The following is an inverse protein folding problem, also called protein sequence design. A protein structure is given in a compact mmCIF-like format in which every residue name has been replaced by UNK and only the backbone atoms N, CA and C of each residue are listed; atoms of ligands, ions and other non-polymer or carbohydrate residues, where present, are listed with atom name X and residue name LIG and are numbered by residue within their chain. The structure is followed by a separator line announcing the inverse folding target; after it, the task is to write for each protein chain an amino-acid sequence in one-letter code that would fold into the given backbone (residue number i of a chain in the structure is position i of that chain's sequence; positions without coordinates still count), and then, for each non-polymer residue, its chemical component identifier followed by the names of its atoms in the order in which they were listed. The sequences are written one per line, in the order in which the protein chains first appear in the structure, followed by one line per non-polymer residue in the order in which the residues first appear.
data_IF_863031393831
#
_entry.id   IF_863031393831
#
_cell.length_a   1.000
_cell.length_b   1.000
_cell.length_c   1.000
_cell.angle_alpha   90.00
_cell.angle_beta   90.00
_cell.angle_gamma   90.00
#
_symmetry.space_group_name_H-M   'P 1'
#
loop_
_entity.id
_entity.type
_entity.pdbx_description
1 polymer ?
#
# COMPACT_ATOMS: atom_id res chain seq x y z
N UNK A 1 -21.50 14.01 33.17
CA UNK A 1 -20.54 14.40 33.12
C UNK A 1 -19.49 13.75 32.99
N UNK A 2 -19.01 12.40 31.81
CA UNK A 2 -18.85 11.04 32.14
C UNK A 2 -17.52 11.37 31.29
N UNK A 3 -16.46 10.67 32.00
CA UNK A 3 -15.03 11.11 31.96
C UNK A 3 -14.37 10.21 30.69
N UNK A 4 -14.10 11.03 30.07
CA UNK A 4 -13.14 10.69 28.89
C UNK A 4 -11.65 10.14 29.11
N UNK A 5 -11.72 9.14 30.15
CA UNK A 5 -10.21 8.62 30.29
C UNK A 5 -10.02 6.80 30.04
N UNK A 6 -10.15 6.99 28.88
CA UNK A 6 -9.53 5.13 28.48
C UNK A 6 -8.77 5.21 27.61
N UNK A 7 -7.72 6.23 27.21
CA UNK A 7 -6.34 5.71 26.42
C UNK A 7 -6.01 4.39 26.39
N UNK A 8 -6.55 2.79 25.39
CA UNK A 8 -6.10 2.23 25.48
C UNK A 8 -4.78 2.05 24.23
N UNK A 9 -3.58 1.39 24.91
CA UNK A 9 -2.69 1.79 24.03
C UNK A 9 -3.07 -0.21 23.61
N UNK A 10 -4.06 -0.65 23.01
CA UNK A 10 -4.00 -1.76 22.91
C UNK A 10 -3.60 -2.32 21.71
N UNK A 11 -3.02 -3.62 21.65
CA UNK A 11 -2.28 -4.01 20.71
C UNK A 11 -3.82 -4.23 20.03
N UNK A 12 -3.54 -3.50 18.74
CA UNK A 12 -4.80 -4.62 17.21
C UNK A 12 -4.56 -5.74 17.15
N UNK A 13 -5.13 -6.70 17.00
CA UNK A 13 -5.02 -8.18 16.62
C UNK A 13 -4.87 -7.93 14.60
N UNK A 14 -3.95 -8.85 14.37
CA UNK A 14 -3.34 -8.78 13.17
C UNK A 14 -4.22 -10.45 12.52
N UNK A 15 -4.62 -10.67 11.64
CA UNK A 15 -5.32 -11.77 11.15
C UNK A 15 -4.25 -12.42 9.68
N UNK A 16 -3.91 -13.20 9.25
CA UNK A 16 -2.87 -13.36 8.07
C UNK A 16 -3.22 -14.74 7.32
N UNK A 17 -2.80 -14.75 6.23
CA UNK A 17 -2.82 -15.96 5.74
C UNK A 17 -2.21 -15.99 4.59
N UNK A 18 -0.77 -17.38 4.67
CA UNK A 18 0.50 -17.28 4.16
C UNK A 18 1.69 -17.06 4.47
N UNK A 19 2.72 -17.01 3.66
CA UNK A 19 4.08 -16.47 4.19
C UNK A 19 4.12 -15.05 4.98
N UNK A 20 4.45 -14.90 6.94
CA UNK A 20 4.46 -14.02 7.19
C UNK A 20 5.78 -13.44 7.13
N UNK A 21 6.89 -14.44 6.82
CA UNK A 21 8.42 -14.12 6.54
C UNK A 21 8.67 -13.56 5.28
N UNK A 22 7.90 -13.11 4.69
CA UNK A 22 7.60 -12.25 3.50
C UNK A 22 8.09 -10.73 3.87
N UNK A 23 7.49 -10.62 5.87
CA UNK A 23 8.32 -9.07 6.36
C UNK A 23 9.17 -9.15 6.72
N UNK A 24 9.94 -10.43 6.27
CA UNK A 24 11.57 -9.88 7.19
C UNK A 24 12.29 -9.24 5.97
N UNK A 25 11.59 -8.99 4.84
CA UNK A 25 12.50 -8.57 3.61
C UNK A 25 11.87 -7.09 3.29
N UNK A 26 12.53 -6.23 2.85
CA UNK A 26 12.31 -5.06 2.47
C UNK A 26 10.93 -4.93 1.91
N UNK A 27 9.85 -4.09 2.35
CA UNK A 27 8.76 -4.33 1.83
C UNK A 27 8.35 -2.79 1.05
N UNK A 28 7.79 -2.65 0.23
CA UNK A 28 7.52 -1.32 -0.42
C UNK A 28 5.58 -1.25 -0.95
N UNK A 29 5.30 -0.10 -0.15
CA UNK A 29 3.81 -0.22 -0.68
C UNK A 29 3.47 0.59 -1.92
N UNK A 30 2.98 0.01 -3.01
CA UNK A 30 2.63 0.95 -4.30
C UNK A 30 1.08 0.73 -4.28
N UNK A 31 0.66 2.28 -4.12
CA UNK A 31 -0.93 2.68 -4.23
C UNK A 31 -0.95 3.70 -5.11
N UNK A 32 -2.41 3.88 -5.40
CA UNK A 32 -3.20 4.82 -5.77
C UNK A 32 -4.17 4.54 -6.44
N UNK A 33 -5.03 5.83 -7.09
CA UNK A 33 -6.50 5.41 -7.95
C UNK A 33 -6.73 4.43 -8.27
N UNK A 34 -8.10 3.94 -7.93
CA UNK A 34 -8.58 3.01 -8.24
C UNK A 34 -9.31 3.19 -9.80
N UNK A 35 -9.21 4.02 -10.10
CA UNK A 35 -9.34 4.89 -11.82
C UNK A 35 -8.37 4.73 -12.51
N UNK A 36 -7.03 4.20 -12.61
CA UNK A 36 -5.60 4.27 -12.88
C UNK A 36 -5.78 4.31 -14.30
N UNK A 37 -5.09 5.68 -14.99
CA UNK A 37 -4.65 5.95 -16.64
C UNK A 37 -4.07 4.91 -17.07
N UNK A 38 -4.16 4.80 -18.39
CA UNK A 38 -2.64 3.83 -18.95
C UNK A 38 -1.71 4.18 -18.62
N UNK A 39 -1.19 5.26 -18.57
CA UNK A 39 0.08 5.79 -18.43
C UNK A 39 0.34 5.56 -16.81
N UNK A 40 -1.16 5.75 -15.85
CA UNK A 40 -0.93 4.84 -14.81
C UNK A 40 -0.26 3.65 -14.77
N UNK A 41 -0.97 2.20 -15.27
CA UNK A 41 -1.10 1.15 -15.74
C UNK A 41 0.36 0.52 -15.87
N UNK A 42 1.00 1.35 -16.36
CA UNK A 42 2.22 1.42 -17.16
C UNK A 42 3.38 1.41 -16.18
N UNK A 43 3.31 2.67 -15.43
CA UNK A 43 3.86 3.15 -14.45
C UNK A 43 4.14 2.48 -13.31
N UNK A 44 2.63 1.93 -12.36
CA UNK A 44 2.22 0.85 -11.70
C UNK A 44 2.93 -0.55 -11.47
N UNK A 45 3.23 -1.15 -13.36
CA UNK A 45 3.90 -2.54 -13.58
C UNK A 45 5.11 -2.35 -13.87
N UNK A 46 5.57 -0.91 -14.66
CA UNK A 46 7.36 -1.22 -14.41
C UNK A 46 7.83 -0.89 -12.97
N UNK A 47 7.66 -0.20 -12.05
CA UNK A 47 7.60 -0.14 -10.64
C UNK A 47 7.58 -1.37 -9.69
N UNK A 48 6.59 -1.73 -10.19
CA UNK A 48 6.56 -3.51 -9.26
C UNK A 48 7.54 -4.45 -9.71
N UNK A 49 7.66 -4.51 -11.28
CA UNK A 49 8.72 -5.33 -11.67
C UNK A 49 10.02 -4.71 -11.62
N UNK A 50 10.22 -3.88 -11.52
CA UNK A 50 11.91 -3.28 -10.96
C UNK A 50 12.05 -3.61 -9.79
N UNK A 51 10.60 -3.64 -8.74
CA UNK A 51 10.73 -3.96 -7.20
C UNK A 51 11.08 -5.16 -6.95
N UNK A 52 10.45 -6.27 -7.87
CA UNK A 52 10.64 -7.58 -7.93
C UNK A 52 11.95 -8.18 -8.40
N UNK A 53 12.53 -7.85 -9.20
CA UNK A 53 14.07 -7.89 -9.66
C UNK A 53 14.44 -7.58 -8.71
N UNK A 54 14.61 -6.31 -7.81
CA UNK A 54 15.59 -6.30 -6.67
C UNK A 54 14.82 -6.66 -5.38
N UNK A 55 14.39 -8.05 -5.73
CA UNK A 55 13.96 -8.54 -4.25
C UNK A 55 13.39 -8.05 -3.33
N UNK A 56 12.36 -6.84 -3.46
CA UNK A 56 11.47 -5.90 -2.91
C UNK A 56 10.49 -6.29 -2.55
N UNK A 57 9.47 -6.45 -1.70
CA UNK A 57 8.25 -7.34 -1.44
C UNK A 57 7.59 -6.07 -2.04
N UNK A 58 6.63 -6.25 -2.89
CA UNK A 58 5.27 -5.27 -3.33
C UNK A 58 4.21 -5.90 -2.25
N UNK A 59 4.24 -4.13 -1.41
CA UNK A 59 3.03 -4.62 -0.91
C UNK A 59 1.36 -3.51 -1.22
N UNK A 60 0.39 -3.81 -1.27
CA UNK A 60 -0.67 -2.73 -1.59
C UNK A 60 -2.16 -3.18 -1.00
N UNK A 61 -3.33 -2.58 -1.35
CA UNK A 61 -4.20 -2.58 -0.81
C UNK A 61 -5.29 -4.19 -1.31
N UNK A 62 -5.08 -4.38 -2.61
CA UNK A 62 -5.79 -5.44 -3.42
C UNK A 62 -7.14 -4.68 -4.46
N UNK A 63 -7.25 -3.12 -3.97
CA UNK A 63 -8.35 -2.40 -4.76
C UNK A 63 -8.15 -2.70 -6.15
N UNK A 64 -9.12 -2.39 -7.14
CA UNK A 64 -9.23 -1.95 -8.25
C UNK A 64 -7.88 -0.81 -8.85
N UNK A 65 -7.57 -0.97 -9.62
CA UNK A 65 -6.52 0.03 -10.09
C UNK A 65 -5.08 -0.17 -9.94
N UNK A 66 -4.67 1.01 -9.26
CA UNK A 66 -2.76 0.71 -8.60
C UNK A 66 -2.79 -0.46 -8.19
N UNK A 67 -3.24 -0.92 -7.18
CA UNK A 67 -3.02 -1.87 -6.13
C UNK A 67 -2.78 -3.04 -7.04
N UNK A 68 -4.06 -3.58 -7.85
CA UNK A 68 -4.19 -4.85 -8.60
C UNK A 68 -2.95 -4.37 -9.60
N UNK A 69 -3.46 -3.74 -10.56
CA UNK A 69 -1.26 -3.78 -11.69
C UNK A 69 -0.22 -3.81 -11.02
N UNK A 70 0.01 -3.14 -9.48
CA UNK A 70 1.07 -3.28 -8.62
C UNK A 70 1.17 -4.95 -8.35
N UNK A 71 0.70 -5.77 -7.87
CA UNK A 71 0.31 -6.86 -7.05
C UNK A 71 0.95 -7.56 -8.12
N UNK A 72 -0.24 -7.48 -9.41
CA UNK A 72 -0.05 -8.50 -10.87
C UNK A 72 0.92 -8.73 -11.43
N UNK A 73 1.84 -7.19 -11.36
CA UNK A 73 3.19 -7.23 -12.33
C UNK A 73 4.50 -7.77 -11.41
N UNK A 74 4.13 -7.55 -10.31
CA UNK A 74 5.17 -8.36 -9.10
C UNK A 74 5.34 -9.61 -9.20
N UNK A 75 4.09 -10.48 -9.10
CA UNK A 75 3.71 -11.79 -9.22
C UNK A 75 3.91 -12.03 -10.82
N UNK A 76 3.69 -11.95 -11.72
CA UNK A 76 3.79 -12.14 -13.02
C UNK A 76 5.80 -12.04 -13.36
N UNK A 77 6.33 -11.01 -12.67
CA UNK A 77 7.80 -11.40 -12.57
C UNK A 77 8.64 -12.19 -11.20
N UNK A 78 7.44 -13.46 -11.06
CA UNK A 78 8.39 -13.80 -9.76
C UNK A 78 8.77 -13.06 -8.72
N UNK A 79 8.17 -11.97 -8.16
CA UNK A 79 8.21 -11.47 -7.20
C UNK A 79 7.61 -11.70 -6.07
N UNK A 80 7.58 -11.54 -4.87
CA UNK A 80 6.51 -11.62 -3.88
C UNK A 80 5.35 -10.80 -3.32
N UNK A 81 4.68 -10.88 -3.02
CA UNK A 81 3.40 -9.77 -2.85
C UNK A 81 2.57 -9.52 -1.33
N UNK A 82 2.48 -8.49 -0.62
CA UNK A 82 1.50 -8.66 0.26
C UNK A 82 0.33 -7.93 0.30
N UNK A 83 -0.78 -8.32 0.67
CA UNK A 83 -1.50 -7.66 0.35
C UNK A 83 -2.50 -7.12 1.46
N UNK A 84 -3.03 -6.14 2.11
CA UNK A 84 -3.23 -5.51 3.29
C UNK A 84 -4.94 -5.27 2.84
N UNK A 85 -5.64 -6.07 3.02
CA UNK A 85 -7.30 -5.96 3.32
C UNK A 85 -8.10 -5.21 4.20
N UNK A 86 -9.06 -4.62 3.43
CA UNK A 86 -10.07 -3.61 4.66
C UNK A 86 -11.08 -4.82 5.12
N UNK A 87 -11.54 -6.03 4.50
CA UNK A 87 -12.15 -6.57 4.77
C UNK A 87 -11.61 -7.82 5.65
N UNK A 88 -12.29 -8.84 6.20
CA UNK A 88 -12.21 -10.06 6.75
C UNK A 88 -11.41 -11.31 6.08
N UNK A 89 -10.54 -12.11 6.19
CA UNK A 89 -9.96 -12.18 4.98
C UNK A 89 -10.88 -13.61 4.62
N UNK A 90 -12.10 -14.20 4.73
CA UNK A 90 -13.30 -14.88 4.71
C UNK A 90 -14.22 -13.73 3.43
N UNK A 91 -13.77 -12.58 2.96
CA UNK A 91 -14.09 -11.72 2.37
C UNK A 91 -13.49 -10.83 1.14
N UNK A 92 -13.65 -11.54 -0.21
CA UNK A 92 -13.17 -10.42 -1.20
C UNK A 92 -14.18 -9.24 -1.55
N UNK A 93 -13.08 -8.06 -1.39
CA UNK A 93 -13.43 -6.59 -2.01
C UNK A 93 -11.98 -6.06 -2.65
N UNK A 94 -12.72 -5.73 -3.73
CA UNK A 94 -13.41 -5.52 -4.74
C UNK A 94 -13.79 -7.40 -5.02
N UNK A 95 -15.31 -7.86 -5.10
CA UNK A 95 -15.37 -8.68 -5.42
C UNK A 95 -14.72 -9.62 -6.20
N UNK A 96 -14.81 -8.64 -7.40
CA UNK A 96 -13.98 -9.43 -8.98
C UNK A 96 -12.14 -9.83 -8.71
N UNK A 97 -11.77 -9.65 -7.39
CA UNK A 97 -10.53 -9.63 -6.91
C UNK A 97 -10.35 -10.62 -6.06
N UNK A 98 -11.22 -11.57 -5.89
CA UNK A 98 -11.61 -12.95 -5.26
C UNK A 98 -10.75 -13.78 -5.96
N UNK A 99 -10.94 -14.77 -7.09
CA UNK A 99 -9.87 -15.37 -7.50
C UNK A 99 -8.14 -14.51 -7.09
N UNK A 100 -7.51 -13.60 -7.03
CA UNK A 100 -6.70 -13.08 -6.89
C UNK A 100 -6.04 -12.50 -5.55
N UNK A 101 -7.12 -12.49 -4.99
CA UNK A 101 -7.23 -12.65 -3.15
C UNK A 101 -6.81 -14.15 -3.30
N UNK A 102 -7.44 -15.21 -3.80
CA UNK A 102 -7.19 -16.21 -3.39
C UNK A 102 -5.69 -16.84 -3.45
N UNK A 103 -5.45 -16.21 -4.89
CA UNK A 103 -3.70 -16.57 -5.32
C UNK A 103 -2.91 -15.85 -4.12
N UNK A 104 -3.17 -14.77 -3.37
CA UNK A 104 -2.21 -13.90 -2.42
C UNK A 104 -2.41 -14.90 -1.44
N UNK A 105 -3.32 -15.29 -0.74
CA UNK A 105 -3.33 -16.12 0.46
C UNK A 105 -2.34 -17.89 0.15
N UNK A 106 -2.33 -18.33 -1.06
CA UNK A 106 -1.97 -19.13 -1.14
C UNK A 106 -0.48 -19.27 -1.39
N UNK A 107 0.14 -18.57 -2.02
CA UNK A 107 1.72 -18.51 -2.84
C UNK A 107 2.46 -17.09 -2.31
N UNK A 108 1.73 -16.20 -1.53
CA UNK A 108 2.20 -15.26 -0.86
C UNK A 108 1.83 -14.93 0.56
N UNK A 109 1.39 -13.52 0.47
CA UNK A 109 0.94 -12.68 2.53
C UNK A 109 -0.52 -12.02 2.13
N UNK A 110 -1.56 -12.76 3.09
CA UNK A 110 -3.13 -11.68 2.49
C UNK A 110 -3.05 -11.04 4.49
N UNK A 111 -3.50 -9.60 4.59
CA UNK A 111 -3.04 -9.54 6.12
C UNK A 111 -4.62 -9.20 5.99
N UNK A 112 -5.08 -8.70 7.28
CA UNK A 112 -6.34 -8.30 7.87
C UNK A 112 -6.25 -7.71 9.22
N UNK A 113 -7.27 -6.92 9.85
CA UNK A 113 -7.02 -5.99 11.23
C UNK A 113 -8.69 -6.76 11.72
N UNK A 114 -9.41 -7.18 10.69
CA UNK A 114 -10.73 -7.50 10.79
C UNK A 114 -11.02 -8.85 10.81
N UNK A 115 -11.67 -9.56 12.20
CA UNK A 115 -12.33 -11.00 12.62
C UNK A 115 -12.80 -11.51 11.26
N UNK A 116 -13.01 -13.20 11.17
CA UNK A 116 -13.63 -13.71 10.35
C UNK A 116 -15.03 -13.58 10.79
N UNK A 117 -15.88 -13.60 9.45
CA UNK A 117 -17.18 -12.96 9.64
C UNK A 117 -17.49 -11.64 9.89
N UNK A 118 -16.97 -10.93 10.29
CA UNK A 118 -17.16 -9.67 10.86
C UNK A 118 -17.99 -8.63 9.79
N UNK A 119 -18.27 -7.62 9.87
CA UNK A 119 -19.26 -6.59 8.95
C UNK A 119 -17.99 -5.51 8.54
N UNK A 120 -18.11 -5.54 7.08
CA UNK A 120 -16.87 -4.68 6.43
C UNK A 120 -17.68 -3.38 6.70
N UNK A 121 -17.06 -1.99 7.17
CA UNK A 121 -17.41 -0.65 7.12
C UNK A 121 -16.55 0.37 6.45
N UNK A 122 -16.66 1.23 5.73
CA UNK A 122 -15.56 2.38 5.09
C UNK A 122 -14.84 3.38 6.01
N UNK A 123 -15.35 2.73 7.27
CA UNK A 123 -14.13 2.99 8.00
C UNK A 123 -12.55 2.19 8.42
N UNK A 124 -12.53 0.87 7.79
CA UNK A 124 -11.99 -0.39 7.60
C UNK A 124 -10.93 0.37 6.70
N UNK A 125 -11.47 0.91 5.32
CA UNK A 125 -10.53 1.07 4.32
C UNK A 125 -8.88 2.09 5.24
N UNK A 126 -9.17 3.18 5.70
CA UNK A 126 -8.68 4.23 6.70
C UNK A 126 -7.81 3.51 7.72
N UNK A 127 -8.46 2.55 8.71
CA UNK A 127 -7.53 1.79 9.30
C UNK A 127 -6.83 0.56 8.89
N UNK A 128 -6.80 -0.18 7.48
CA UNK A 128 -6.15 -0.58 6.36
C UNK A 128 -4.88 0.22 6.13
N UNK A 129 -5.23 1.24 5.63
CA UNK A 129 -3.49 2.25 5.20
C UNK A 129 -2.96 2.49 6.10
N UNK A 130 -3.20 2.32 7.32
CA UNK A 130 -2.13 2.39 8.86
C UNK A 130 -1.40 1.50 9.11
N UNK A 131 -2.17 0.14 8.86
CA UNK A 131 -1.28 -1.12 8.73
C UNK A 131 -0.73 -1.27 7.53
N UNK A 132 -0.71 -1.46 6.52
CA UNK A 132 0.23 -1.42 5.48
C UNK A 132 0.92 -0.23 4.85
N UNK A 133 0.80 0.75 5.73
CA UNK A 133 2.21 1.86 6.09
C UNK A 133 2.93 1.39 7.22
N UNK A 134 2.43 0.38 8.09
CA UNK A 134 3.24 -0.05 9.32
C UNK A 134 4.02 -1.11 9.22
N UNK A 135 3.52 -2.35 7.67
CA UNK A 135 4.55 -3.31 7.68
C UNK A 135 5.14 -2.79 6.77
N UNK A 136 5.17 -1.55 5.82
CA UNK A 136 6.23 -1.36 4.61
C UNK A 136 7.28 -0.74 5.14
N UNK A 137 8.34 -0.55 4.91
CA UNK A 137 9.41 0.21 4.60
C UNK A 137 9.53 1.64 3.95
N UNK A 138 8.75 1.84 2.88
CA UNK A 138 8.20 2.72 2.25
C UNK A 138 6.59 2.56 1.35
N UNK A 139 6.37 3.94 1.17
CA UNK A 139 5.46 3.98 0.25
C UNK A 139 5.43 4.76 -1.04
N UNK A 140 4.70 4.11 -2.05
CA UNK A 140 4.71 5.22 -3.51
C UNK A 140 3.69 5.40 -4.23
N UNK A 141 2.95 6.46 -4.36
CA UNK A 141 1.93 7.29 -4.97
C UNK A 141 2.37 7.30 -6.50
N UNK A 142 1.67 6.14 -7.30
CA UNK A 142 2.05 6.12 -8.57
C UNK A 142 0.73 7.06 -9.31
N UNK A 143 -0.24 7.10 -9.18
CA UNK A 143 -1.40 7.83 -9.79
C UNK A 143 -2.32 8.43 -8.46
N UNK A 144 -3.05 9.46 -8.49
CA UNK A 144 -4.20 9.92 -7.32
C UNK A 144 -5.25 11.32 -7.70
N UNK A 145 -6.11 11.38 -7.48
CA UNK A 145 -6.82 12.41 -7.86
C UNK A 145 -6.88 13.24 -6.51
N UNK A 146 -7.15 14.77 -6.67
CA UNK A 146 -7.50 15.26 -5.38
C UNK A 146 -8.33 14.82 -3.91
N UNK A 147 -9.30 13.97 -3.89
CA UNK A 147 -9.64 13.43 -2.84
C UNK A 147 -9.54 12.05 -2.91
N UNK A 148 -8.14 11.87 -2.85
CA UNK A 148 -8.15 9.95 -2.81
C UNK A 148 -7.73 9.61 -1.67
N UNK A 149 -8.13 8.17 -1.30
CA UNK A 149 -8.07 7.92 0.16
C UNK A 149 -6.23 7.18 0.47
N UNK A 150 -5.38 7.61 -0.93
CA UNK A 150 -4.16 7.30 -1.01
C UNK A 150 -3.66 8.61 0.00
N UNK A 151 -3.89 9.22 0.11
CA UNK A 151 -3.72 10.37 1.19
C UNK A 151 -3.80 10.00 2.22
N UNK A 152 -4.70 9.28 2.93
CA UNK A 152 -4.52 8.92 4.64
C UNK A 152 -3.76 7.76 4.49
N UNK A 153 -3.16 7.32 3.82
CA UNK A 153 -1.56 6.16 3.94
C UNK A 153 -0.59 7.10 3.25
N UNK A 154 -0.65 7.85 2.85
CA UNK A 154 0.65 8.81 3.18
C UNK A 154 1.04 9.61 3.88
N UNK A 155 -0.08 10.28 4.94
CA UNK A 155 -0.20 10.99 6.29
C UNK A 155 0.33 9.84 6.91
N UNK A 156 0.07 8.39 7.13
CA UNK A 156 0.57 7.28 7.95
C UNK A 156 1.72 6.93 7.67
N UNK A 157 2.37 7.20 6.78
CA UNK A 157 3.56 6.87 5.98
C UNK A 157 4.65 7.92 6.83
N UNK A 158 4.38 9.35 6.61
CA UNK A 158 4.84 10.36 7.09
C UNK A 158 4.75 10.42 9.05
N UNK A 159 3.52 9.59 9.58
CA UNK A 159 3.78 9.79 10.78
C UNK A 159 4.60 8.54 10.72
N UNK A 160 4.77 7.68 10.18
CA UNK A 160 5.96 6.68 10.90
C UNK A 160 7.25 6.67 10.73
N UNK A 161 7.73 8.04 10.11
CA UNK A 161 8.87 7.90 9.43
C UNK A 161 9.52 6.95 8.63
N UNK A 162 8.68 6.76 7.58
CA UNK A 162 9.10 6.20 6.29
C UNK A 162 8.97 6.76 5.59
N UNK A 163 9.93 6.01 4.03
CA UNK A 163 9.86 6.38 2.86
C UNK A 163 8.66 6.86 2.28
N UNK A 164 8.13 7.78 1.71
CA UNK A 164 7.46 8.05 0.67
C UNK A 164 8.13 9.01 -0.61
N UNK A 165 7.42 8.09 -1.50
CA UNK A 165 7.82 8.43 -3.09
C UNK A 165 6.59 8.94 -3.83
N UNK A 166 6.51 9.99 -4.63
CA UNK A 166 5.41 10.71 -5.55
C UNK A 166 5.83 10.44 -6.81
N UNK A 167 5.02 10.21 -7.60
CA UNK A 167 5.09 10.30 -8.61
C UNK A 167 5.55 11.42 -9.57
N UNK A 168 6.47 11.39 -10.66
CA UNK A 168 6.53 12.74 -11.59
C UNK A 168 5.42 13.73 -11.61
N UNK A 169 4.54 12.26 -12.32
CA UNK A 169 3.26 13.32 -12.75
C UNK A 169 2.30 13.90 -11.86
N UNK A 170 2.19 13.12 -10.78
CA UNK A 170 1.28 13.49 -9.89
C UNK A 170 1.92 14.79 -9.32
N UNK A 171 3.36 15.01 -9.05
CA UNK A 171 3.56 16.63 -8.62
C UNK A 171 3.47 17.23 -9.57
N UNK A 172 3.47 17.24 -10.70
CA UNK A 172 3.52 17.60 -11.75
C UNK A 172 2.17 18.27 -12.41
N UNK A 173 1.20 17.54 -11.94
CA UNK A 173 -0.20 17.53 -11.80
C UNK A 173 -0.58 19.29 -11.25
N UNK A 174 -1.01 20.63 -11.97
CA UNK A 174 -1.23 21.71 -11.16
C UNK A 174 -2.68 21.54 -10.61
N UNK A 175 -3.73 20.60 -10.91
CA UNK A 175 -4.91 20.37 -10.30
C UNK A 175 -4.96 19.83 -9.13
N UNK A 176 -3.83 19.28 -8.97
CA UNK A 176 -3.40 18.69 -7.17
C UNK A 176 -2.95 19.39 -6.35
N UNK A 177 -3.31 19.70 -5.04
CA UNK A 177 -3.21 20.97 -4.55
C UNK A 177 -2.16 19.93 -3.29
N UNK A 178 -2.22 18.68 -3.11
CA UNK A 178 -2.08 18.18 -2.23
C UNK A 178 -0.69 17.61 -1.86
N UNK A 179 -0.14 17.41 -3.11
CA UNK A 179 1.45 16.71 -3.06
C UNK A 179 2.57 17.64 -1.75
N UNK A 180 2.44 19.13 -2.18
CA UNK A 180 3.29 20.25 -1.38
C UNK A 180 3.09 20.05 -0.43
N UNK A 181 1.66 19.54 0.58
CA UNK A 181 1.91 18.89 1.39
C UNK A 181 3.00 17.78 2.07
N UNK A 182 3.56 17.29 1.51
CA UNK A 182 4.37 16.17 1.74
C UNK A 182 5.78 16.53 0.94
N UNK A 183 5.87 16.77 0.33
CA UNK A 183 7.14 17.20 -0.12
C UNK A 183 7.88 17.87 0.94
N UNK A 184 7.64 18.77 1.81
CA UNK A 184 8.46 19.50 3.09
C UNK A 184 9.20 18.58 4.05
N UNK A 185 8.53 17.15 3.87
CA UNK A 185 8.91 15.66 5.15
C UNK A 185 10.33 15.50 4.46
N UNK A 186 11.14 15.37 5.14
CA UNK A 186 12.63 14.67 4.85
C UNK A 186 12.98 13.26 4.37
N UNK A 187 11.85 12.93 4.09
CA UNK A 187 12.31 11.58 3.62
C UNK A 187 10.43 11.36 2.77
N UNK A 188 10.28 12.30 1.91
CA UNK A 188 9.21 12.44 0.93
C UNK A 188 10.27 13.02 -0.61
N UNK A 189 10.36 12.29 -1.42
CA UNK A 189 11.12 11.96 -2.65
C UNK A 189 9.79 12.21 -4.08
N UNK A 190 10.53 13.03 -4.94
CA UNK A 190 9.59 12.89 -6.28
C UNK A 190 9.60 11.39 -7.12
N UNK A 191 9.48 10.73 -6.91
CA UNK A 191 10.02 9.43 -7.79
C UNK A 191 10.06 10.09 -9.36
N UNK A 192 11.65 10.04 -9.23
CA UNK A 192 11.89 10.15 -10.80
C UNK A 192 12.40 8.49 -11.65
N UNK A 193 13.35 7.86 -10.64
CA UNK A 193 13.72 6.34 -10.99
C UNK A 193 13.22 5.53 -9.84
N UNK A 194 12.67 3.85 -10.19
CA UNK A 194 12.83 2.75 -9.03
C UNK A 194 14.23 2.66 -8.41
N UNK A 195 15.00 2.59 -8.73
CA UNK A 195 16.35 2.59 -8.07
C UNK A 195 16.33 3.35 -7.52
N UNK A 196 16.35 4.59 -7.54
CA UNK A 196 17.18 5.61 -6.71
C UNK A 196 15.79 5.53 -5.12
N UNK A 197 14.94 5.02 -5.49
CA UNK A 197 13.75 4.66 -4.15
C UNK A 197 13.95 3.49 -4.25
N UNK A 198 14.46 2.43 -4.63
CA UNK A 198 14.87 1.05 -3.75
C UNK A 198 16.41 1.25 -2.74
N UNK A 199 17.29 2.03 -3.35
CA UNK A 199 18.55 2.28 -3.02
C UNK A 199 18.21 3.00 -1.17
N UNK A 200 17.10 4.02 -1.46
CA UNK A 200 16.93 4.31 -0.04
C UNK A 200 15.98 3.27 1.25
N UNK A 201 15.40 2.51 0.92
CA UNK A 201 14.83 1.16 1.15
C UNK A 201 15.71 0.40 1.73
N UNK A 202 17.36 0.06 1.30
CA UNK A 202 17.92 -0.82 1.62
C UNK A 202 19.34 0.26 2.62
N UNK A 203 19.39 1.55 2.00
CA UNK A 203 19.98 2.08 3.11
C UNK A 203 19.43 2.64 4.53
N UNK A 204 19.16 1.66 5.33
CA UNK A 204 18.53 1.85 6.68
C UNK A 204 19.35 2.34 7.58
#
# INVERSE_FOLDING_TARGET
MLDRSNSHSGTIPIYYAGDIDLLLRPCVAVIGTRKVSEIGKRRANRFARELAEAGVVVVSGLADGVDTQALGAAMTNGGKVVAVIGTPLDKAYPANNAIFQEKIYRDHLLISQFPNGSRTFQSNFPARNRTMAAVSDGSVIIEASESSGTLHQAAECVKLGRWLGISKGVVEDHRLTWPKKFLSYEKCIVLESTSSFIERIYSK
#
